data_IF_896694646854
#
_entry.id   IF_896694646854
#
_cell.length_a   1.000
_cell.length_b   1.000
_cell.length_c   1.000
_cell.angle_alpha   90.00
_cell.angle_beta   90.00
_cell.angle_gamma   90.00
#
_symmetry.space_group_name_H-M   'P 1'
#
loop_
_entity.id
_entity.type
_entity.pdbx_description
1 polymer ?
#
# COMPACT_ATOMS: atom_id res chain seq x y z
N UNK A 1 -49.44 12.59 -25.68
CA UNK A 1 -47.94 12.62 -25.54
C UNK A 1 -47.47 11.55 -25.57
N UNK A 2 -46.99 10.36 -26.39
CA UNK A 2 -47.25 8.70 -25.75
C UNK A 2 -45.61 8.83 -25.22
N UNK A 3 -46.01 7.75 -24.39
CA UNK A 3 -45.11 7.39 -23.37
C UNK A 3 -43.73 6.72 -23.95
N UNK A 4 -43.84 6.18 -24.93
CA UNK A 4 -42.60 6.35 -25.80
C UNK A 4 -41.81 7.31 -25.99
N UNK A 5 -42.12 8.80 -26.06
CA UNK A 5 -41.81 10.14 -26.08
C UNK A 5 -40.74 10.58 -24.73
N UNK A 6 -41.38 9.85 -23.67
CA UNK A 6 -40.98 10.87 -22.08
C UNK A 6 -39.69 9.26 -21.96
N UNK A 7 -39.90 8.30 -22.64
CA UNK A 7 -38.56 6.95 -22.02
C UNK A 7 -37.75 7.29 -23.21
N UNK A 8 -37.64 8.10 -24.49
CA UNK A 8 -36.56 8.49 -24.92
C UNK A 8 -35.68 9.33 -24.49
N UNK A 9 -36.70 10.70 -23.96
CA UNK A 9 -35.93 11.60 -23.32
C UNK A 9 -35.05 11.55 -22.04
N UNK A 10 -35.72 10.43 -21.32
CA UNK A 10 -35.33 9.71 -20.14
C UNK A 10 -34.20 9.23 -20.16
N UNK A 11 -33.70 8.56 -21.10
CA UNK A 11 -32.76 7.47 -21.79
C UNK A 11 -31.70 8.67 -22.15
N UNK A 12 -32.05 9.60 -23.01
CA UNK A 12 -30.73 10.52 -23.50
C UNK A 12 -30.21 11.13 -22.85
N UNK A 13 -31.06 12.00 -21.56
CA UNK A 13 -30.24 12.04 -20.08
C UNK A 13 -29.31 11.82 -19.74
N UNK A 14 -30.03 10.30 -19.03
CA UNK A 14 -29.02 9.54 -18.45
C UNK A 14 -27.78 9.05 -19.17
N UNK A 15 -27.65 9.03 -20.37
CA UNK A 15 -26.45 8.04 -21.21
C UNK A 15 -25.47 9.68 -21.51
N UNK A 16 -26.55 11.12 -21.79
CA UNK A 16 -25.37 12.18 -21.23
C UNK A 16 -24.74 12.31 -19.91
N UNK A 17 -25.51 12.06 -18.96
CA UNK A 17 -24.70 12.07 -17.48
C UNK A 17 -23.54 11.41 -17.12
N UNK A 18 -23.83 9.74 -17.85
CA UNK A 18 -22.57 9.12 -17.79
C UNK A 18 -21.97 9.47 -18.65
N UNK A 19 -21.58 10.11 -19.66
CA UNK A 19 -20.59 10.20 -20.44
C UNK A 19 -19.69 11.69 -19.77
N UNK A 20 -20.68 12.68 -19.17
CA UNK A 20 -20.35 13.55 -18.55
C UNK A 20 -19.03 12.99 -17.43
N UNK A 21 -19.89 12.24 -16.29
CA UNK A 21 -18.97 11.54 -15.57
C UNK A 21 -17.46 10.95 -15.96
N UNK A 22 -17.48 9.90 -16.62
CA UNK A 22 -16.76 9.39 -17.49
C UNK A 22 -15.43 10.36 -17.73
N UNK A 23 -16.29 11.30 -18.90
CA UNK A 23 -15.32 12.13 -18.93
C UNK A 23 -14.33 13.21 -18.05
N UNK A 24 -14.92 13.24 -17.02
CA UNK A 24 -14.46 13.84 -15.35
C UNK A 24 -13.53 12.53 -14.87
N UNK A 25 -13.94 11.85 -14.78
CA UNK A 25 -13.07 10.71 -14.08
C UNK A 25 -12.05 10.44 -14.98
N UNK A 26 -11.84 10.70 -16.31
CA UNK A 26 -10.55 10.55 -17.38
C UNK A 26 -9.40 11.42 -17.03
N UNK A 27 -10.36 13.20 -16.80
CA UNK A 27 -9.31 14.19 -16.35
C UNK A 27 -8.83 14.08 -14.99
N UNK A 28 -9.46 13.26 -13.88
CA UNK A 28 -9.04 13.31 -12.60
C UNK A 28 -7.85 11.82 -12.76
N UNK A 29 -8.00 11.31 -13.45
CA UNK A 29 -7.25 9.75 -13.25
C UNK A 29 -5.83 9.76 -13.06
N UNK A 30 -5.05 11.25 -13.84
CA UNK A 30 -3.61 10.98 -13.66
C UNK A 30 -3.09 11.81 -12.26
N UNK A 31 -4.55 12.69 -11.43
CA UNK A 31 -4.25 13.46 -10.75
C UNK A 31 -4.31 12.16 -9.48
N UNK A 32 -5.00 11.14 -9.52
CA UNK A 32 -5.86 10.54 -8.44
C UNK A 32 -4.55 9.85 -8.62
N UNK A 33 -3.85 9.28 -9.65
CA UNK A 33 -2.99 8.37 -9.70
C UNK A 33 -1.48 9.03 -8.94
N UNK A 34 -1.05 10.16 -9.34
CA UNK A 34 0.26 10.69 -9.09
C UNK A 34 -0.12 11.11 -7.02
N UNK A 35 -1.45 10.98 -6.44
CA UNK A 35 -1.65 11.91 -5.28
C UNK A 35 -1.57 10.02 -4.78
N UNK A 36 -1.81 9.12 -4.91
CA UNK A 36 -1.45 7.73 -4.31
C UNK A 36 -0.02 7.20 -4.47
N UNK A 37 0.63 7.55 -5.27
CA UNK A 37 1.99 7.55 -5.74
C UNK A 37 2.75 7.72 -4.81
N UNK A 38 2.36 9.58 -4.07
CA UNK A 38 3.47 10.10 -3.09
C UNK A 38 2.77 9.80 -1.94
N UNK A 39 1.49 9.65 -1.80
CA UNK A 39 1.07 9.37 -0.47
C UNK A 39 1.87 8.47 1.05
N UNK A 40 1.33 7.35 -0.31
CA UNK A 40 2.35 6.27 0.55
C UNK A 40 1.75 5.68 1.72
N UNK A 41 0.38 5.85 2.18
CA UNK A 41 -0.16 5.30 2.88
C UNK A 41 -1.75 5.40 2.32
N UNK A 42 -2.40 4.44 2.87
CA UNK A 42 -4.04 4.68 2.19
C UNK A 42 -5.19 5.24 2.41
N UNK A 43 -5.55 6.33 1.53
CA UNK A 43 -6.93 7.68 1.49
C UNK A 43 -7.90 6.94 1.17
N UNK A 44 -9.03 7.39 1.98
CA UNK A 44 -10.37 7.11 1.70
C UNK A 44 -10.59 7.95 0.22
N UNK A 45 -11.62 7.25 -0.02
CA UNK A 45 -12.62 8.31 -1.31
C UNK A 45 -12.54 9.88 -0.75
N UNK A 46 -13.00 10.02 0.12
CA UNK A 46 -13.77 11.47 0.48
C UNK A 46 -13.03 12.00 0.07
N UNK A 47 -11.36 11.26 1.17
CA UNK A 47 -10.34 12.45 0.85
C UNK A 47 -9.50 12.53 -0.48
N UNK A 48 -10.05 11.56 -0.93
CA UNK A 48 -9.05 11.89 -2.68
C UNK A 48 -10.44 12.71 -3.39
N UNK A 49 -11.67 12.62 -3.38
CA UNK A 49 -12.32 13.68 -3.94
C UNK A 49 -12.28 15.27 -3.50
N UNK A 50 -11.96 15.08 -2.19
CA UNK A 50 -11.37 16.77 -1.88
C UNK A 50 -10.07 17.00 -2.31
N UNK A 51 -8.84 16.42 -2.32
CA UNK A 51 -7.81 16.95 -2.89
C UNK A 51 -7.79 17.29 -4.46
N UNK A 52 -8.48 16.15 -5.17
CA UNK A 52 -8.81 16.82 -6.67
C UNK A 52 -9.69 17.45 -7.35
N UNK A 53 -10.43 17.94 -6.11
CA UNK A 53 -11.84 18.70 -6.20
C UNK A 53 -12.54 17.79 -7.26
N UNK A 54 -13.22 16.75 -7.17
CA UNK A 54 -14.39 16.18 -8.15
C UNK A 54 -15.58 15.74 -6.99
N UNK A 55 -16.14 15.24 -7.95
CA UNK A 55 -17.18 14.05 -7.58
C UNK A 55 -16.72 12.94 -6.93
N UNK A 56 -17.35 12.11 -6.14
CA UNK A 56 -16.73 10.57 -5.42
C UNK A 56 -17.28 10.06 -6.33
N UNK A 57 -18.54 10.31 -7.35
CA UNK A 57 -18.80 8.93 -8.41
C UNK A 57 -17.58 9.17 -9.40
N UNK A 58 -16.88 10.47 -9.63
CA UNK A 58 -16.15 10.31 -11.09
C UNK A 58 -14.32 10.00 -9.90
N UNK A 59 -14.36 9.87 -8.69
CA UNK A 59 -13.24 9.43 -8.31
C UNK A 59 -13.27 7.63 -8.26
N UNK A 60 -14.68 6.94 -8.16
CA UNK A 60 -14.83 5.96 -8.06
C UNK A 60 -14.45 5.15 -9.50
N UNK A 61 -14.87 5.86 -10.66
CA UNK A 61 -14.67 5.58 -12.22
C UNK A 61 -13.06 5.96 -12.40
N UNK A 62 -12.55 6.68 -12.09
CA UNK A 62 -11.07 6.94 -11.92
C UNK A 62 -10.11 6.08 -11.16
N UNK A 63 -10.56 5.17 -10.30
CA UNK A 63 -10.03 4.13 -9.49
C UNK A 63 -10.30 2.97 -9.80
N UNK A 64 -11.06 2.64 -10.14
CA UNK A 64 -11.43 1.60 -11.52
C UNK A 64 -10.81 1.34 -12.57
N UNK A 65 -10.98 2.64 -13.65
CA UNK A 65 -9.87 2.62 -14.34
C UNK A 65 -8.45 2.53 -13.88
N UNK A 66 -7.79 3.16 -12.83
CA UNK A 66 -6.87 2.76 -12.62
C UNK A 66 -6.23 1.31 -11.98
N UNK A 67 -6.89 0.61 -11.46
CA UNK A 67 -7.56 -0.86 -11.32
C UNK A 67 -7.20 -1.72 -12.20
N UNK A 68 -7.95 -1.19 -13.22
CA UNK A 68 -7.57 -1.75 -14.58
C UNK A 68 -6.16 -1.34 -15.50
N UNK A 69 -6.16 -0.44 -15.70
CA UNK A 69 -4.25 0.44 -15.87
C UNK A 69 -3.03 -0.41 -15.27
N UNK A 70 -3.21 -0.79 -14.29
CA UNK A 70 -2.39 -1.26 -13.26
C UNK A 70 -2.80 -3.16 -13.59
N UNK A 71 -3.49 -3.17 -13.49
CA UNK A 71 -3.65 -5.34 -13.99
C UNK A 71 -2.59 -5.59 -15.04
N UNK A 72 -2.03 -7.29 -14.31
CA UNK A 72 -0.64 -7.26 -14.81
C UNK A 72 0.50 -6.70 -14.68
N UNK A 73 0.48 -5.89 -13.94
CA UNK A 73 1.66 -4.55 -13.78
C UNK A 73 2.54 -5.55 -12.70
N UNK A 74 3.85 -5.05 -12.09
CA UNK A 74 4.64 -5.08 -11.03
C UNK A 74 4.13 -4.21 -9.85
N UNK A 75 3.38 -2.98 -10.23
CA UNK A 75 2.49 -1.48 -9.19
C UNK A 75 0.91 -2.38 -9.59
N UNK A 76 0.34 -2.49 -8.23
CA UNK A 76 -1.02 -2.52 -8.36
C UNK A 76 -1.59 -1.42 -7.11
N UNK A 77 -3.13 -1.34 -7.56
CA UNK A 77 -4.18 -0.68 -6.45
C UNK A 77 -4.73 -1.31 -5.44
N UNK A 78 -4.51 -1.51 -3.95
CA UNK A 78 -4.72 -2.08 -3.62
C UNK A 78 -6.52 -1.43 -2.62
N UNK A 79 -7.47 -2.11 -2.18
CA UNK A 79 -7.98 -1.68 -0.99
C UNK A 79 -7.65 -2.17 0.15
N UNK A 80 -7.65 -1.17 0.84
CA UNK A 80 -7.82 -1.38 2.39
C UNK A 80 -8.17 -0.84 3.50
N UNK A 81 -8.96 -1.49 4.64
CA UNK A 81 -9.95 -0.81 5.18
C UNK A 81 -10.96 0.17 4.74
N UNK A 82 -11.30 0.11 3.67
CA UNK A 82 -12.28 1.20 2.70
C UNK A 82 -11.32 2.40 2.02
N UNK A 83 -10.10 2.34 2.21
CA UNK A 83 -9.01 3.49 1.45
C UNK A 83 -8.77 2.25 -0.01
N UNK A 84 -7.94 3.11 -0.35
CA UNK A 84 -6.82 3.01 -1.25
C UNK A 84 -5.35 3.33 -1.34
N UNK A 85 -4.53 2.60 -1.77
CA UNK A 85 -2.97 2.53 -2.11
C UNK A 85 -2.63 1.68 -3.13
N UNK A 86 -1.24 2.70 -3.63
CA UNK A 86 -0.28 1.50 -4.48
C UNK A 86 0.26 0.80 -3.57
N UNK A 87 0.41 -0.52 -4.23
CA UNK A 87 1.79 -1.48 -3.32
C UNK A 87 1.83 -2.87 -4.60
N UNK A 88 3.01 -3.42 -4.37
CA UNK A 88 3.60 -3.88 -5.27
C UNK A 88 2.31 -5.47 -5.50
N UNK A 89 2.56 -5.71 -6.79
CA UNK A 89 1.66 -6.89 -7.27
C UNK A 89 2.47 -8.11 -7.00
N UNK A 90 2.41 -9.29 -6.31
CA UNK A 90 2.71 -10.62 -5.65
C UNK A 90 3.92 -11.06 -7.03
N UNK A 91 3.59 -11.04 -8.68
CA UNK A 91 4.74 -10.96 -9.46
C UNK A 91 6.29 -10.62 -9.03
N UNK A 92 6.35 -9.19 -8.34
CA UNK A 92 7.21 -8.46 -7.74
C UNK A 92 7.63 -9.37 -6.78
N UNK A 93 7.14 -9.76 -6.23
CA UNK A 93 7.55 -10.15 -4.49
C UNK A 93 8.78 -10.71 -3.72
N UNK A 94 9.37 -11.07 -4.65
CA UNK A 94 11.03 -11.83 -4.49
C UNK A 94 11.84 -11.16 -4.75
N UNK A 95 11.50 -10.06 -5.74
CA UNK A 95 12.60 -8.71 -5.42
C UNK A 95 12.24 -7.97 -4.91
N UNK A 96 10.95 -7.33 -4.31
CA UNK A 96 10.56 -6.49 -3.30
C UNK A 96 11.47 -7.10 -1.89
N UNK A 97 11.01 -8.74 -1.68
CA UNK A 97 11.90 -9.22 -0.64
C UNK A 97 13.48 -8.81 -0.39
N UNK A 98 13.87 -9.17 -1.31
CA UNK A 98 15.68 -9.08 -1.31
C UNK A 98 15.68 -7.31 -1.48
N UNK A 99 15.10 -6.61 -1.63
CA UNK A 99 15.55 -5.09 -1.31
C UNK A 99 15.06 -5.19 0.26
N UNK A 100 13.91 -5.44 0.46
CA UNK A 100 13.39 -4.92 1.93
C UNK A 100 14.17 -5.67 3.27
N UNK A 101 14.82 -6.82 2.94
CA UNK A 101 15.11 -7.88 3.83
C UNK A 101 16.94 -8.01 3.55
N UNK A 102 17.72 -7.33 4.27
CA UNK A 102 19.08 -7.37 4.10
C UNK A 102 19.32 -8.94 4.18
N UNK A 103 20.14 -9.25 3.63
CA UNK A 103 20.57 -10.53 3.97
C UNK A 103 20.66 -10.60 5.31
N UNK A 104 20.21 -11.84 6.06
CA UNK A 104 19.96 -12.38 7.54
C UNK A 104 21.51 -12.21 8.20
N UNK A 105 22.30 -11.31 8.50
CA UNK A 105 22.96 -11.45 9.66
C UNK A 105 22.14 -12.50 10.94
N UNK A 106 22.48 -13.80 10.80
CA UNK A 106 22.41 -14.42 11.73
C UNK A 106 23.09 -14.46 12.81
N UNK A 107 22.49 -13.73 14.22
CA UNK A 107 23.48 -13.86 15.18
C UNK A 107 23.67 -15.56 15.23
N UNK A 108 25.18 -15.46 15.68
CA UNK A 108 25.57 -17.16 16.10
C UNK A 108 25.02 -17.65 17.40
N UNK A 109 25.11 -18.93 17.69
CA UNK A 109 23.90 -19.16 18.61
C UNK A 109 24.77 -18.84 20.12
N UNK A 110 26.59 -18.64 19.77
CA UNK A 110 26.82 -17.48 21.27
C UNK A 110 26.19 -16.09 21.10
N UNK A 111 26.06 -16.08 20.09
CA UNK A 111 25.77 -14.17 20.36
C UNK A 111 24.03 -14.03 20.56
N UNK A 112 23.70 -15.27 20.46
CA UNK A 112 22.26 -15.10 20.79
C UNK A 112 22.00 -15.58 22.19
N UNK A 113 22.86 -16.59 22.88
CA UNK A 113 22.95 -16.73 24.47
C UNK A 113 23.42 -15.78 25.11
N UNK A 114 24.08 -14.52 24.49
CA UNK A 114 24.81 -13.55 25.05
C UNK A 114 23.66 -12.23 25.33
N UNK A 115 22.77 -12.26 23.74
CA UNK A 115 21.76 -11.16 23.87
C UNK A 115 20.62 -11.59 24.75
N UNK A 116 20.34 -13.00 24.96
CA UNK A 116 19.47 -13.07 25.41
C UNK A 116 19.73 -13.18 27.20
N UNK A 117 21.05 -13.49 27.68
CA UNK A 117 21.49 -13.01 29.06
C UNK A 117 21.14 -11.61 29.33
N UNK A 118 21.64 -10.50 28.64
CA UNK A 118 21.58 -9.13 28.59
C UNK A 118 20.37 -8.67 28.57
N UNK A 119 19.29 -8.62 27.94
CA UNK A 119 17.68 -8.92 28.20
C UNK A 119 17.36 -9.00 28.90
N UNK A 120 17.81 -10.48 30.04
CA UNK A 120 16.78 -10.94 31.05
C UNK A 120 17.22 -10.39 32.41
N UNK A 121 18.75 -10.00 32.16
CA UNK A 121 19.60 -9.53 33.17
C UNK A 121 19.92 -8.80 33.58
N UNK A 122 19.60 -7.61 32.72
CA UNK A 122 19.61 -5.85 32.57
C UNK A 122 19.50 -5.23 34.37
N UNK A 123 20.66 -4.45 34.92
CA UNK A 123 22.06 -4.44 34.40
C UNK A 123 22.93 -5.48 34.67
N UNK A 124 23.84 -6.46 34.35
CA UNK A 124 24.91 -7.41 34.37
C UNK A 124 26.21 -7.17 33.44
N UNK A 125 27.29 -7.38 34.10
CA UNK A 125 28.57 -6.98 33.45
C UNK A 125 29.07 -8.29 32.50
N UNK A 126 30.14 -7.73 31.75
CA UNK A 126 30.52 -8.66 30.31
C UNK A 126 31.33 -10.08 31.37
N UNK A 127 31.98 -10.04 33.05
CA UNK A 127 32.49 -11.24 33.12
C UNK A 127 31.50 -12.00 33.91
N UNK A 128 30.02 -11.83 34.52
CA UNK A 128 29.22 -12.07 34.92
C UNK A 128 28.08 -12.90 33.34
N UNK A 129 28.36 -12.71 32.22
CA UNK A 129 27.66 -12.73 31.15
C UNK A 129 29.03 -14.46 30.59
N UNK A 130 30.22 -14.16 30.92
CA UNK A 130 31.03 -14.95 30.46
C UNK A 130 31.14 -16.51 31.78
N UNK A 131 30.98 -15.85 33.16
CA UNK A 131 30.71 -17.39 33.99
C UNK A 131 29.14 -17.76 33.61
N UNK A 132 28.09 -16.96 33.47
CA UNK A 132 27.01 -17.61 33.33
C UNK A 132 27.07 -19.07 31.79
N UNK A 133 27.77 -18.00 30.65
CA UNK A 133 27.75 -18.74 29.46
C UNK A 133 28.67 -20.51 29.79
N UNK A 134 30.15 -20.14 30.45
CA UNK A 134 31.35 -21.16 30.70
C UNK A 134 32.61 -21.04 29.51
N UNK A 135 32.25 -20.25 28.55
CA UNK A 135 33.44 -19.98 27.59
C UNK A 135 33.67 -18.61 27.54
N UNK A 136 35.33 -18.52 27.07
CA UNK A 136 35.62 -17.13 27.42
C UNK A 136 35.17 -16.69 26.28
N UNK A 137 34.69 -15.48 26.26
CA UNK A 137 34.13 -14.92 25.01
C UNK A 137 35.15 -13.59 24.16
N UNK A 138 35.96 -14.32 24.06
CA UNK A 138 37.13 -13.09 23.01
C UNK A 138 37.37 -12.86 21.81
N UNK A 139 35.77 -13.48 21.13
CA UNK A 139 35.79 -13.45 19.64
C UNK A 139 34.69 -12.53 18.87
N UNK A 140 34.11 -11.39 20.14
CA UNK A 140 32.53 -11.60 19.77
C UNK A 140 32.67 -9.56 20.63
N UNK A 141 33.25 -9.05 20.46
CA UNK A 141 32.96 -7.89 20.37
C UNK A 141 33.41 -6.46 19.06
#
# INVERSE_FOLDING_TARGET
MSTDTVIAEALAETIQEREELSAAAARIEPLVEALLFVAGESLDQRRIAKLVDADEKAVDLALAALSERYDGRGIILRTIAGGFRFGSAPIAREVVEKYLLPPKTSLSSPALETLAIVAQMQPVTKGEIESIRGVNSDSVV
#
